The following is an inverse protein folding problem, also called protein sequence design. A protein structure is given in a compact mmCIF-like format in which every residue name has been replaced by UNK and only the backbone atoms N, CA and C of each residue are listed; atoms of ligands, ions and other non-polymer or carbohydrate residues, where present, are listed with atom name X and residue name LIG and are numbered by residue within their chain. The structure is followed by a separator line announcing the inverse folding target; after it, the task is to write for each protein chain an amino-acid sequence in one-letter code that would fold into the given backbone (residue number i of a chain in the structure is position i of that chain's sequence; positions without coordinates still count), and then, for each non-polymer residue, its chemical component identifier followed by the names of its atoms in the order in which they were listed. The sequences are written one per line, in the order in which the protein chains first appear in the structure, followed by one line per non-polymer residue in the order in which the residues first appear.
data_IF_163045833605
#
_entry.id   IF_163045833605
#
_cell.length_a   1.000
_cell.length_b   1.000
_cell.length_c   1.000
_cell.angle_alpha   90.00
_cell.angle_beta   90.00
_cell.angle_gamma   90.00
#
_symmetry.space_group_name_H-M   'P 1'
#
loop_
_entity.id
_entity.type
_entity.pdbx_description
1 polymer ?
#
# COMPACT_ATOMS: atom_id res chain seq x y z
N UNK A 1 6.56 -3.97 13.23
CA UNK A 1 5.21 -4.42 13.29
C UNK A 1 4.88 -4.90 12.09
N UNK A 2 4.14 -4.37 11.02
CA UNK A 2 3.11 -3.45 10.26
C UNK A 2 3.43 -4.57 8.95
N UNK A 3 5.16 -4.61 8.85
CA UNK A 3 4.98 -5.69 7.94
C UNK A 3 5.16 -6.98 7.81
N UNK A 4 5.36 -7.61 9.21
CA UNK A 4 5.14 -9.13 10.07
C UNK A 4 3.88 -9.18 9.71
N UNK A 5 2.83 -8.08 10.33
CA UNK A 5 1.58 -8.36 10.82
C UNK A 5 1.28 -8.63 9.19
N UNK A 6 0.97 -7.35 8.23
CA UNK A 6 0.42 -7.75 6.68
C UNK A 6 0.65 -9.02 5.97
N UNK A 7 2.16 -9.30 6.20
CA UNK A 7 2.97 -10.68 5.49
C UNK A 7 1.63 -12.02 6.47
N UNK A 8 1.86 -11.56 7.89
CA UNK A 8 0.55 -12.55 8.72
C UNK A 8 -0.78 -12.59 7.81
N UNK A 9 -1.04 -11.54 7.84
CA UNK A 9 -2.47 -11.69 7.41
C UNK A 9 -2.75 -11.79 5.88
N UNK A 10 -1.94 -11.55 5.13
CA UNK A 10 -1.99 -11.97 3.53
C UNK A 10 -1.83 -13.99 3.77
N UNK A 11 -1.34 -14.54 4.26
CA UNK A 11 -0.83 -15.96 4.77
C UNK A 11 -2.07 -16.18 5.38
N UNK A 12 -2.74 -15.61 6.02
CA UNK A 12 -3.85 -16.41 6.72
C UNK A 12 -5.57 -15.88 6.23
N UNK A 13 -4.99 -14.88 4.92
CA UNK A 13 -6.35 -14.82 3.78
C UNK A 13 -6.09 -15.83 2.49
N UNK A 14 -5.38 -15.99 2.38
CA UNK A 14 -4.78 -16.72 1.68
C UNK A 14 -6.22 -18.19 1.07
N UNK A 15 -7.23 -18.61 1.98
CA UNK A 15 -8.18 -19.37 1.38
C UNK A 15 -9.10 -18.62 0.65
N UNK A 16 -8.85 -16.87 0.33
CA UNK A 16 -10.00 -16.14 -0.40
C UNK A 16 -9.24 -15.81 -1.84
N UNK A 17 -7.98 -16.04 -1.90
CA UNK A 17 -7.21 -15.94 -2.81
C UNK A 17 -6.49 -16.94 -3.61
N UNK A 18 -6.57 -17.35 -5.23
CA UNK A 18 -6.19 -18.27 -5.93
C UNK A 18 -4.45 -18.76 -5.41
N UNK A 19 -3.88 -17.40 -4.34
CA UNK A 19 -2.96 -17.55 -3.92
C UNK A 19 -2.31 -18.79 -3.03
N UNK A 20 -1.03 -19.46 -3.19
CA UNK A 20 -0.33 -20.24 -2.23
C UNK A 20 -0.11 -19.46 -0.86
N UNK A 21 -0.12 -19.91 0.34
CA UNK A 21 0.01 -18.86 1.82
C UNK A 21 0.97 -18.17 1.36
N UNK A 22 2.52 -18.92 1.21
CA UNK A 22 3.59 -18.16 0.54
C UNK A 22 3.54 -17.05 -0.48
N UNK A 23 3.14 -17.39 -1.56
CA UNK A 23 2.69 -16.40 -2.32
C UNK A 23 1.92 -15.14 -1.67
N UNK A 24 1.16 -15.49 -1.32
CA UNK A 24 -0.22 -14.47 -0.72
C UNK A 24 0.71 -13.38 0.65
N UNK A 25 1.39 -14.22 1.54
CA UNK A 25 2.81 -13.65 2.21
C UNK A 25 3.41 -12.62 1.48
N UNK A 26 3.90 -13.08 0.42
CA UNK A 26 5.40 -12.50 -0.12
C UNK A 26 4.44 -11.22 -0.92
N UNK A 27 3.19 -11.43 -1.57
CA UNK A 27 2.62 -10.21 -2.15
C UNK A 27 2.28 -9.00 -1.13
N UNK A 28 1.92 -9.55 0.11
CA UNK A 28 1.25 -8.60 0.92
C UNK A 28 2.49 -7.82 1.73
N UNK A 29 3.96 -8.61 1.73
CA UNK A 29 4.94 -8.21 2.14
C UNK A 29 5.76 -7.12 1.47
N UNK A 30 5.43 -7.23 -0.17
CA UNK A 30 5.70 -5.63 -1.32
C UNK A 30 4.59 -5.17 -1.22
N UNK A 31 3.21 -5.53 -0.96
CA UNK A 31 2.83 -4.37 -1.01
C UNK A 31 2.54 -2.97 0.08
N UNK A 32 2.70 -3.61 1.44
CA UNK A 32 2.92 -2.92 2.26
C UNK A 32 4.53 -2.18 2.74
N UNK A 33 5.23 -2.97 1.80
CA UNK A 33 6.65 -2.36 1.51
C UNK A 33 6.63 -1.09 0.65
N UNK A 34 6.13 -1.07 -0.15
CA UNK A 34 5.79 -0.36 -1.67
C UNK A 34 4.81 1.09 -0.70
N UNK A 35 3.66 0.52 -0.57
CA UNK A 35 2.86 1.51 0.67
C UNK A 35 3.73 2.53 1.23
N UNK A 36 4.54 1.78 2.55
CA UNK A 36 5.22 2.33 3.31
C UNK A 36 6.21 3.67 2.50
N UNK A 37 6.99 3.05 1.21
CA UNK A 37 7.51 3.85 0.78
C UNK A 37 6.63 5.31 0.21
N UNK A 38 5.73 5.02 -1.00
CA UNK A 38 4.97 6.34 -1.33
C UNK A 38 4.48 6.88 -0.41
N UNK A 39 4.23 7.08 0.98
CA UNK A 39 3.65 7.59 1.90
C UNK A 39 4.53 8.75 2.48
N UNK A 40 6.49 7.76 2.21
CA UNK A 40 7.33 9.01 2.37
C UNK A 40 8.17 9.71 1.41
N UNK A 41 7.87 9.39 -0.08
CA UNK A 41 7.92 10.15 -1.01
C UNK A 41 6.49 11.58 -1.13
N UNK A 42 5.02 11.09 -0.84
CA UNK A 42 4.45 11.75 -0.57
C UNK A 42 4.46 12.69 0.62
N UNK A 43 5.09 12.12 1.86
CA UNK A 43 5.55 12.85 3.06
C UNK A 43 6.55 14.25 1.97
N UNK A 44 7.36 13.69 1.29
CA UNK A 44 8.59 14.86 0.87
C UNK A 44 7.93 15.61 -0.02
N UNK A 45 7.02 15.58 -0.71
CA UNK A 45 6.56 16.21 -1.74
C UNK A 45 5.62 17.62 -1.41
N UNK A 46 4.84 16.54 -0.10
CA UNK A 46 4.16 18.21 1.29
C UNK A 46 5.40 19.02 1.54
N UNK A 47 6.36 18.57 2.14
CA UNK A 47 7.54 19.14 2.67
C UNK A 47 8.04 20.19 1.70
N UNK A 48 8.26 19.82 0.53
CA UNK A 48 8.59 20.84 -0.70
C UNK A 48 7.36 21.65 -0.79
N UNK A 49 6.56 21.43 -0.95
CA UNK A 49 5.34 22.41 -1.16
C UNK A 49 4.96 23.05 0.31
N UNK A 50 5.49 23.17 1.22
CA UNK A 50 5.43 23.72 2.29
C UNK A 50 3.88 23.21 3.08
N UNK A 51 3.47 22.48 2.72
CA UNK A 51 1.96 22.43 2.84
C UNK A 51 2.25 20.76 3.98
N UNK A 52 1.34 20.98 5.16
CA UNK A 52 1.01 19.27 5.87
C UNK A 52 -0.03 18.20 5.25
N UNK A 53 -0.82 18.93 4.44
CA UNK A 53 -1.94 17.90 4.20
C UNK A 53 -2.47 18.55 3.04
N UNK A 54 -2.86 17.61 1.67
CA UNK A 54 -2.86 17.79 0.91
C UNK A 54 -4.09 18.75 0.32
N UNK A 55 -5.17 18.14 1.34
CA UNK A 55 -6.40 19.54 1.26
C UNK A 55 -7.68 19.53 2.26
N UNK A 56 -7.92 20.30 2.28
CA UNK A 56 -8.83 20.54 3.58
C UNK A 56 -11.11 20.43 3.25
N UNK A 57 -10.65 18.68 2.86
CA UNK A 57 -11.85 18.40 2.12
C UNK A 57 -13.21 18.01 3.57
N UNK A 58 -12.18 18.00 4.75
CA UNK A 58 -13.14 18.01 6.01
C UNK A 58 -12.30 18.67 7.14
N UNK A 59 -13.29 19.74 7.45
CA UNK A 59 -12.50 20.31 8.63
C UNK A 59 -12.26 19.35 10.11
N UNK A 60 -11.58 19.46 10.30
CA UNK A 60 -10.98 18.32 11.89
C UNK A 60 -10.58 17.00 10.75
N UNK A 61 -10.48 16.58 9.85
CA UNK A 61 -9.85 15.64 9.66
C UNK A 61 -8.95 15.52 8.37
N UNK A 62 -7.75 15.07 8.45
CA UNK A 62 -6.39 15.70 7.57
C UNK A 62 -6.86 14.78 6.21
N UNK A 63 -6.36 15.70 5.22
CA UNK A 63 -6.65 14.99 3.71
C UNK A 63 -6.93 14.06 3.26
N UNK A 64 -7.77 13.43 2.82
CA UNK A 64 -8.46 11.91 2.54
C UNK A 64 -7.82 11.75 1.76
N UNK A 65 -6.67 12.68 0.77
CA UNK A 65 -5.73 12.05 0.16
C UNK A 65 -4.52 11.79 0.39
N UNK A 66 -4.02 11.95 2.11
CA UNK A 66 -2.96 11.53 2.62
C UNK A 66 -2.98 10.21 3.13
N UNK A 67 -4.49 9.32 3.12
CA UNK A 67 -4.90 7.95 3.15
C UNK A 67 -4.49 7.44 2.04
N UNK A 68 -4.21 7.71 0.51
CA UNK A 68 -4.33 7.10 -0.54
C UNK A 68 -2.63 7.34 -1.08
N UNK A 69 -1.99 7.77 -0.13
CA UNK A 69 -0.60 8.49 -0.67
C UNK A 69 0.04 6.62 -0.92
N UNK A 70 -0.02 6.23 0.46
CA UNK A 70 0.30 4.42 0.62
C UNK A 70 -0.34 3.81 -0.71
N UNK A 71 -1.39 3.58 -1.39
CA UNK A 71 -1.93 3.33 -2.19
C UNK A 71 -1.45 3.07 -3.67
N UNK A 72 -1.14 4.42 -3.88
CA UNK A 72 -0.51 5.37 -5.22
C UNK A 72 0.75 4.33 -5.84
N UNK A 73 1.28 3.99 -4.81
CA UNK A 73 2.63 3.20 -4.85
C UNK A 73 2.30 1.76 -4.90
N UNK A 74 1.42 0.95 -3.70
CA UNK A 74 1.11 -0.51 -3.54
C UNK A 74 0.25 -0.95 -4.61
N UNK A 75 -0.63 -0.12 -4.65
CA UNK A 75 -1.91 -0.50 -6.33
C UNK A 75 -1.03 -0.80 -7.63
N UNK A 76 0.18 -0.17 -8.41
CA UNK A 76 0.10 -0.72 -9.48
C UNK A 76 1.15 -1.67 -9.36
N UNK A 77 2.08 -2.03 -8.16
CA UNK A 77 3.12 -2.73 -7.98
C UNK A 77 2.24 -4.13 -7.72
N UNK A 78 1.40 -4.08 -7.07
CA UNK A 78 0.35 -5.27 -7.01
C UNK A 78 -0.29 -5.71 -7.77
N UNK A 79 -1.02 -4.89 -8.93
CA UNK A 79 -1.22 -5.48 -10.31
C UNK A 79 -0.06 -5.78 -11.39
N UNK A 80 1.05 -5.20 -11.17
CA UNK A 80 2.01 -5.67 -11.51
C UNK A 80 2.08 -7.43 -11.66
N UNK A 81 2.25 -7.57 -9.91
CA UNK A 81 3.10 -9.03 -9.40
C UNK A 81 1.45 -9.86 -10.01
N UNK A 82 0.45 -9.61 -9.92
CA UNK A 82 -0.71 -10.35 -10.50
C UNK A 82 -0.71 -10.55 -11.56
N UNK A 83 -0.47 -9.48 -12.33
CA UNK A 83 -0.66 -9.84 -14.08
C UNK A 83 0.57 -10.95 -14.40
N UNK A 84 2.06 -10.48 -14.18
CA UNK A 84 2.81 -11.05 -15.08
C UNK A 84 2.81 -12.37 -14.42
N UNK A 85 2.67 -12.91 -12.91
CA UNK A 85 2.63 -14.51 -12.20
C UNK A 85 1.08 -15.14 -12.57
N UNK A 86 0.14 -14.36 -12.62
CA UNK A 86 -1.12 -14.80 -12.77
C UNK A 86 -1.93 -15.02 -13.81
N UNK A 87 -1.88 -13.99 -14.82
CA UNK A 87 -2.52 -14.19 -16.18
C UNK A 87 -1.88 -14.86 -17.04
N UNK A 88 -2.78 -16.09 -17.04
CA UNK A 88 -2.51 -17.04 -17.88
C UNK A 88 -3.71 -16.99 -19.15
#
# INVERSE_FOLDING_TARGET
GGLAASSLLGALLSFITPFSPLQASAVAFVACTMGFLGGLVASAIKRDQGVKDWGHLIEGHGGMLDRTDSLVFAAPIFFHIVRYFWTV
#
